data_IF_959051535079
#
_entry.id   IF_959051535079
#
_cell.length_a   1.000
_cell.length_b   1.000
_cell.length_c   1.000
_cell.angle_alpha   90.00
_cell.angle_beta   90.00
_cell.angle_gamma   90.00
#
_symmetry.space_group_name_H-M   'P 1'
#
loop_
_entity.id
_entity.type
_entity.pdbx_description
1 polymer ?
#
# COMPACT_ATOMS: atom_id res chain seq x y z
N UNK A 1 -7.55 34.29 -18.95
CA UNK A 1 -8.00 32.56 -19.68
C UNK A 1 -8.37 31.66 -19.56
N UNK A 2 -9.15 31.24 -20.36
CA UNK A 2 -10.09 29.82 -20.44
C UNK A 2 -9.49 28.50 -19.60
N UNK A 3 -9.93 27.98 -18.32
CA UNK A 3 -8.93 26.92 -17.89
C UNK A 3 -9.98 25.65 -18.21
N UNK A 4 -9.31 24.13 -17.86
CA UNK A 4 -9.25 23.20 -17.81
C UNK A 4 -9.83 22.40 -19.47
N UNK A 5 -8.59 22.72 -20.17
CA UNK A 5 -8.71 22.48 -21.75
C UNK A 5 -8.17 20.79 -21.11
N UNK A 6 -8.63 19.91 -22.05
CA UNK A 6 -8.75 17.86 -21.74
C UNK A 6 -9.96 17.65 -20.91
N UNK A 7 -10.48 18.52 -20.53
CA UNK A 7 -11.94 17.82 -19.76
C UNK A 7 -12.89 17.90 -20.22
N UNK A 8 -13.98 17.35 -20.16
CA UNK A 8 -14.84 16.81 -20.83
C UNK A 8 -16.64 16.64 -19.96
N UNK A 9 -16.96 17.77 -20.20
CA UNK A 9 -18.10 17.71 -19.88
C UNK A 9 -19.79 17.34 -20.12
N UNK A 10 -20.71 16.38 -19.87
CA UNK A 10 -21.73 15.64 -20.43
C UNK A 10 -22.81 17.02 -20.09
N UNK A 11 -23.24 17.20 -20.81
CA UNK A 11 -25.18 17.88 -20.40
C UNK A 11 -26.14 16.85 -21.48
N UNK A 12 -27.05 17.14 -20.65
CA UNK A 12 -28.24 16.11 -20.76
C UNK A 12 -29.39 16.89 -20.41
N UNK A 13 -30.62 17.52 -21.16
CA UNK A 13 -31.47 17.50 -20.97
C UNK A 13 -32.28 17.44 -22.12
N UNK A 14 -33.99 17.26 -22.27
CA UNK A 14 -34.32 17.03 -23.46
C UNK A 14 -34.86 17.80 -24.04
N UNK A 15 -34.86 18.98 -24.11
CA UNK A 15 -34.87 20.31 -24.84
C UNK A 15 -33.78 20.60 -25.63
N UNK A 16 -33.73 20.93 -26.63
CA UNK A 16 -32.58 21.59 -27.33
C UNK A 16 -32.39 22.73 -27.20
N UNK A 17 -33.05 23.62 -26.85
CA UNK A 17 -33.39 25.17 -26.80
C UNK A 17 -32.23 25.61 -25.12
N UNK A 18 -31.92 24.40 -24.29
CA UNK A 18 -31.58 24.74 -23.19
C UNK A 18 -29.96 23.37 -23.43
N UNK A 19 -30.20 22.75 -24.11
CA UNK A 19 -29.10 21.99 -24.41
C UNK A 19 -28.21 23.06 -24.99
N UNK A 20 -28.43 23.95 -26.29
CA UNK A 20 -27.40 24.71 -26.90
C UNK A 20 -27.34 26.43 -25.75
N UNK A 21 -28.21 26.35 -25.13
CA UNK A 21 -27.48 27.70 -23.75
C UNK A 21 -26.80 27.01 -22.64
N UNK A 22 -27.16 25.87 -22.36
CA UNK A 22 -26.07 25.38 -21.24
C UNK A 22 -24.49 25.21 -21.91
N UNK A 23 -24.24 24.55 -23.72
CA UNK A 23 -23.67 24.76 -23.92
C UNK A 23 -22.27 25.87 -24.31
N UNK A 24 -23.52 26.80 -24.89
CA UNK A 24 -22.82 28.34 -25.11
C UNK A 24 -21.95 29.00 -24.01
N UNK A 25 -23.13 28.56 -22.64
CA UNK A 25 -23.28 29.33 -21.19
C UNK A 25 -21.98 29.03 -20.62
N UNK A 26 -21.26 27.18 -21.22
CA UNK A 26 -19.88 27.13 -20.19
C UNK A 26 -18.80 27.48 -21.23
N UNK A 27 -18.94 27.12 -23.06
CA UNK A 27 -17.96 27.61 -23.76
C UNK A 27 -17.36 28.47 -24.02
N UNK A 28 -18.09 29.57 -23.26
CA UNK A 28 -18.04 31.30 -22.93
C UNK A 28 -17.02 31.12 -22.00
N UNK A 29 -17.28 30.65 -20.47
CA UNK A 29 -16.28 30.80 -19.28
C UNK A 29 -15.30 29.76 -19.54
N UNK A 30 -15.55 28.63 -19.52
CA UNK A 30 -14.01 27.16 -19.77
C UNK A 30 -13.99 26.66 -21.23
N UNK A 31 -12.72 26.21 -21.28
CA UNK A 31 -11.90 25.79 -22.39
C UNK A 31 -12.43 24.04 -22.52
N UNK A 32 -13.41 23.68 -22.16
CA UNK A 32 -14.13 22.05 -22.13
C UNK A 32 -14.34 21.82 -23.25
N UNK A 33 -14.13 20.67 -23.66
CA UNK A 33 -15.02 19.46 -24.30
C UNK A 33 -16.60 19.33 -24.28
N UNK A 34 -17.82 19.65 -24.40
CA UNK A 34 -19.07 19.38 -24.27
C UNK A 34 -19.93 18.58 -25.12
N UNK A 35 -20.07 17.72 -24.31
CA UNK A 35 -20.52 16.80 -25.03
C UNK A 35 -22.29 16.81 -24.34
N UNK A 36 -23.60 16.68 -25.13
CA UNK A 36 -24.65 17.01 -25.12
C UNK A 36 -25.43 15.71 -25.30
N UNK A 37 -26.84 14.84 -24.99
CA UNK A 37 -27.58 13.84 -24.90
C UNK A 37 -29.28 14.45 -24.80
N UNK A 38 -29.80 14.22 -25.42
CA UNK A 38 -31.46 14.80 -25.60
C UNK A 38 -32.04 14.08 -24.72
N UNK A 39 -31.67 12.79 -24.19
CA UNK A 39 -32.07 12.24 -23.18
C UNK A 39 -31.32 11.11 -22.01
N UNK A 40 -32.20 10.74 -21.13
CA UNK A 40 -31.13 9.97 -20.15
C UNK A 40 -31.14 8.85 -20.77
N UNK A 41 -31.42 7.79 -21.91
CA UNK A 41 -30.56 6.75 -22.49
C UNK A 41 -29.71 6.99 -23.38
N UNK A 42 -29.59 8.03 -23.90
CA UNK A 42 -28.57 8.71 -24.75
C UNK A 42 -27.32 9.10 -23.80
N UNK A 43 -27.23 9.90 -22.50
CA UNK A 43 -26.68 9.87 -21.63
C UNK A 43 -25.53 8.98 -21.34
N UNK A 44 -26.73 7.60 -21.07
CA UNK A 44 -25.81 6.60 -20.38
C UNK A 44 -25.03 5.92 -21.51
N UNK A 45 -25.69 5.93 -22.76
CA UNK A 45 -24.83 5.60 -23.79
C UNK A 45 -23.70 5.90 -24.06
N UNK A 46 -23.68 7.43 -24.06
CA UNK A 46 -22.78 8.12 -24.52
C UNK A 46 -21.66 7.98 -23.66
N UNK A 47 -22.21 7.76 -22.49
CA UNK A 47 -21.13 7.91 -20.67
C UNK A 47 -20.13 6.42 -20.94
N UNK A 48 -20.93 5.69 -21.35
CA UNK A 48 -20.20 4.08 -21.67
C UNK A 48 -19.63 3.95 -22.79
N UNK A 49 -19.66 4.66 -23.95
CA UNK A 49 -19.07 4.97 -25.22
C UNK A 49 -17.58 5.83 -25.06
N UNK A 50 -17.68 6.63 -23.79
CA UNK A 50 -16.69 7.94 -23.77
C UNK A 50 -16.00 7.62 -22.34
N UNK A 51 -15.23 6.64 -21.77
CA UNK A 51 -14.51 6.80 -20.80
C UNK A 51 -14.01 7.90 -20.09
N UNK A 52 -14.10 9.03 -21.00
CA UNK A 52 -13.26 10.19 -20.44
C UNK A 52 -14.39 11.32 -19.51
N UNK A 53 -15.44 10.90 -19.42
CA UNK A 53 -16.36 12.14 -18.72
C UNK A 53 -15.85 12.26 -17.53
N UNK A 54 -15.75 13.75 -17.26
CA UNK A 54 -14.95 14.30 -16.29
C UNK A 54 -16.35 14.84 -15.01
N UNK A 55 -17.62 14.96 -15.86
CA UNK A 55 -18.90 15.53 -15.14
C UNK A 55 -19.72 15.62 -16.11
N UNK A 56 -21.16 15.51 -15.15
CA UNK A 56 -22.34 15.53 -15.46
C UNK A 56 -22.87 16.37 -15.29
N UNK A 57 -23.83 17.10 -16.20
CA UNK A 57 -25.12 18.08 -16.16
C UNK A 57 -26.18 17.43 -16.46
N UNK A 58 -27.18 17.41 -15.61
CA UNK A 58 -27.97 16.59 -16.00
C UNK A 58 -29.56 17.25 -15.38
N UNK A 59 -30.72 17.23 -16.66
CA UNK A 59 -31.88 17.45 -15.56
C UNK A 59 -32.37 16.48 -15.14
N UNK A 60 -33.09 16.45 -14.34
CA UNK A 60 -33.97 15.91 -13.75
C UNK A 60 -35.44 15.37 -14.54
N UNK A 61 -35.96 16.41 -15.16
CA UNK A 61 -37.78 16.15 -15.51
C UNK A 61 -37.60 15.97 -17.44
N UNK A 62 -37.41 14.63 -17.52
CA UNK A 62 -36.94 14.41 -18.46
C UNK A 62 -37.92 12.94 -18.85
N UNK A 63 -38.69 13.28 -20.35
CA UNK A 63 -39.94 12.13 -20.55
C UNK A 63 -38.73 10.52 -20.63
N UNK A 64 -39.49 9.60 -20.69
CA UNK A 64 -38.97 8.16 -20.64
C UNK A 64 -38.38 7.85 -19.51
N UNK A 65 -37.10 8.20 -19.53
CA UNK A 65 -36.28 7.87 -17.99
C UNK A 65 -35.72 9.24 -17.62
N UNK A 66 -36.12 9.42 -16.49
CA UNK A 66 -35.82 10.84 -15.84
C UNK A 66 -34.51 10.77 -14.88
N UNK A 67 -33.77 11.97 -14.56
CA UNK A 67 -32.54 12.59 -14.44
C UNK A 67 -32.30 10.83 -13.14
N UNK A 68 -32.76 10.90 -12.38
CA UNK A 68 -32.44 9.88 -11.26
C UNK A 68 -32.53 8.32 -11.43
N UNK A 69 -33.39 7.74 -12.47
CA UNK A 69 -33.05 6.61 -13.30
C UNK A 69 -31.63 6.72 -13.97
N UNK A 70 -31.57 7.57 -14.58
CA UNK A 70 -30.76 8.33 -15.44
C UNK A 70 -29.18 7.95 -14.55
N UNK A 71 -29.17 8.91 -13.42
CA UNK A 71 -28.06 8.58 -12.28
C UNK A 71 -27.97 7.14 -11.71
N UNK A 72 -28.90 6.77 -11.23
CA UNK A 72 -29.06 5.45 -10.85
C UNK A 72 -27.93 4.57 -11.99
N UNK A 73 -28.08 4.19 -13.02
CA UNK A 73 -27.52 3.86 -14.38
C UNK A 73 -26.42 4.31 -14.12
N UNK A 74 -25.93 5.39 -14.43
CA UNK A 74 -24.64 5.39 -14.42
C UNK A 74 -23.63 5.15 -13.13
N UNK A 75 -23.99 5.32 -11.70
CA UNK A 75 -23.84 4.95 -10.72
C UNK A 75 -23.78 3.50 -10.28
N UNK A 76 -24.23 2.37 -10.93
CA UNK A 76 -24.49 0.76 -10.74
C UNK A 76 -23.33 0.19 -11.67
N UNK A 77 -22.71 1.10 -12.61
CA UNK A 77 -21.23 0.75 -13.33
C UNK A 77 -19.76 1.12 -13.30
N UNK A 78 -19.05 0.10 -12.84
CA UNK A 78 -17.80 0.61 -12.88
C UNK A 78 -17.38 1.59 -13.58
N UNK A 79 -17.64 2.00 -14.37
CA UNK A 79 -16.88 2.83 -15.55
C UNK A 79 -17.51 4.30 -15.23
N UNK A 80 -18.48 4.20 -14.51
CA UNK A 80 -19.27 5.23 -14.55
C UNK A 80 -19.52 5.91 -13.34
N UNK A 81 -19.58 5.61 -12.26
CA UNK A 81 -19.90 5.66 -10.91
C UNK A 81 -19.45 6.11 -10.16
N UNK A 82 -18.03 6.49 -10.82
CA UNK A 82 -17.38 7.74 -10.05
C UNK A 82 -17.16 9.26 -10.66
N UNK A 83 -17.79 8.99 -12.07
CA UNK A 83 -18.47 10.09 -12.24
C UNK A 83 -19.30 11.21 -11.73
N UNK A 84 -18.90 12.99 -11.27
CA UNK A 84 -19.77 13.46 -10.72
C UNK A 84 -20.97 13.82 -11.11
N UNK A 85 -22.33 14.01 -10.87
CA UNK A 85 -23.67 14.56 -11.11
C UNK A 85 -24.00 15.62 -10.48
N UNK A 86 -24.13 16.62 -11.39
CA UNK A 86 -25.12 18.00 -10.83
C UNK A 86 -26.10 17.95 -11.90
N UNK A 87 -26.75 17.83 -10.69
CA UNK A 87 -28.73 17.67 -11.08
C UNK A 87 -29.21 19.16 -11.12
N UNK A 88 -30.04 19.28 -12.65
CA UNK A 88 -30.98 20.51 -12.61
C UNK A 88 -32.39 20.06 -12.21
N UNK A 89 -33.13 20.78 -11.48
CA UNK A 89 -34.24 20.74 -10.61
C UNK A 89 -35.21 22.03 -10.77
N UNK A 90 -36.54 22.05 -11.33
CA UNK A 90 -37.72 23.36 -11.13
C UNK A 90 -37.86 22.75 -9.93
N UNK A 91 -37.98 22.43 -8.81
CA UNK A 91 -38.76 22.23 -7.53
C UNK A 91 -38.07 22.71 -6.39
N UNK A 92 -38.51 23.73 -5.81
CA UNK A 92 -38.02 24.34 -4.30
C UNK A 92 -38.24 22.77 -3.41
N UNK A 93 -37.07 22.52 -2.97
CA UNK A 93 -37.03 21.47 -1.61
C UNK A 93 -38.22 20.40 -1.57
N UNK A 94 -38.60 19.98 -2.11
CA UNK A 94 -39.61 18.34 -1.48
C UNK A 94 -38.41 17.62 -1.20
N UNK A 95 -39.02 17.34 0.45
CA UNK A 95 -37.86 16.14 1.17
C UNK A 95 -37.55 15.04 0.23
N UNK A 96 -38.28 14.60 -0.57
CA UNK A 96 -38.56 13.19 -1.62
C UNK A 96 -37.21 13.89 -2.50
N UNK A 97 -36.83 14.77 -2.81
CA UNK A 97 -36.02 14.64 -4.14
C UNK A 97 -34.43 15.09 -3.69
N UNK A 98 -34.40 15.44 -2.41
CA UNK A 98 -33.53 15.30 -1.61
C UNK A 98 -32.92 14.10 -1.47
N UNK A 99 -34.15 13.42 -0.63
CA UNK A 99 -33.90 12.04 -0.04
C UNK A 99 -33.17 10.58 -1.76
N UNK A 100 -33.99 10.98 -2.50
CA UNK A 100 -33.72 10.08 -3.81
C UNK A 100 -32.36 10.80 -4.15
N UNK A 101 -31.96 11.92 -4.37
CA UNK A 101 -30.75 12.20 -4.51
C UNK A 101 -29.91 11.87 -3.53
N UNK A 102 -29.51 11.95 -2.76
CA UNK A 102 -28.60 11.53 -1.32
C UNK A 102 -28.05 10.16 -1.96
N UNK A 103 -29.54 9.16 -1.78
CA UNK A 103 -30.11 7.40 -2.12
C UNK A 103 -28.75 7.74 -3.27
N UNK A 104 -28.60 8.31 -4.49
CA UNK A 104 -28.31 8.21 -5.66
C UNK A 104 -26.69 8.73 -5.80
N UNK A 105 -26.59 9.28 -5.15
CA UNK A 105 -24.87 9.29 -5.10
C UNK A 105 -25.00 10.84 -5.28
N UNK A 106 -25.33 11.71 -5.95
CA UNK A 106 -25.76 12.70 -6.33
C UNK A 106 -24.44 13.75 -5.90
N UNK A 107 -23.42 14.37 -6.56
CA UNK A 107 -22.73 15.30 -6.00
C UNK A 107 -23.29 16.67 -6.00
N UNK A 108 -24.18 17.13 -6.75
CA UNK A 108 -24.95 18.58 -6.07
C UNK A 108 -26.26 18.82 -7.13
N UNK A 109 -26.56 19.72 -6.72
CA UNK A 109 -28.04 20.30 -7.28
C UNK A 109 -28.49 21.67 -7.45
N UNK A 110 -28.71 22.31 -8.30
CA UNK A 110 -28.83 23.56 -9.50
C UNK A 110 -30.57 23.53 -9.52
N UNK A 111 -30.90 24.52 -8.84
CA UNK A 111 -32.25 24.97 -9.37
C UNK A 111 -32.60 25.95 -10.65
N UNK A 112 -33.72 25.62 -11.54
CA UNK A 112 -34.28 26.68 -12.43
C UNK A 112 -35.10 27.78 -11.76
N UNK A 113 -34.96 28.56 -12.56
CA UNK A 113 -34.38 29.33 -13.45
C UNK A 113 -32.59 29.27 -13.08
N UNK A 114 -31.64 28.99 -13.98
CA UNK A 114 -30.11 28.61 -13.95
C UNK A 114 -29.35 29.79 -13.64
N UNK A 115 -29.36 30.31 -12.47
CA UNK A 115 -28.14 31.56 -12.08
C UNK A 115 -26.65 31.09 -12.93
N UNK A 116 -26.12 31.59 -14.03
CA UNK A 116 -25.11 31.16 -14.76
C UNK A 116 -23.95 31.17 -14.13
N UNK A 117 -23.80 32.00 -12.64
CA UNK A 117 -22.34 32.43 -11.89
C UNK A 117 -22.20 31.34 -10.83
N UNK A 118 -23.65 30.75 -10.86
CA UNK A 118 -23.72 29.49 -9.62
C UNK A 118 -23.27 27.99 -10.68
N UNK A 119 -23.80 27.66 -11.55
CA UNK A 119 -24.19 27.13 -12.32
C UNK A 119 -22.16 26.69 -12.64
N UNK A 120 -21.33 27.86 -13.09
CA UNK A 120 -20.18 28.05 -13.84
C UNK A 120 -19.31 27.43 -12.73
N UNK A 121 -19.64 28.16 -11.70
CA UNK A 121 -19.12 27.82 -10.07
C UNK A 121 -18.85 26.84 -9.92
N UNK A 122 -19.75 25.88 -9.59
CA UNK A 122 -19.96 25.02 -9.13
C UNK A 122 -19.30 23.64 -10.42
N UNK A 123 -19.36 24.00 -12.13
CA UNK A 123 -18.93 23.26 -12.48
C UNK A 123 -17.02 23.75 -12.17
N UNK A 124 -16.80 24.89 -12.34
CA UNK A 124 -15.55 25.09 -11.56
C UNK A 124 -14.69 23.98 -10.72
N UNK A 125 -15.62 24.38 -9.51
CA UNK A 125 -15.11 23.60 -8.21
C UNK A 125 -14.96 22.39 -8.25
N UNK A 126 -15.88 21.32 -8.79
CA UNK A 126 -15.26 20.09 -9.35
C UNK A 126 -14.54 19.75 -10.55
N UNK A 127 -14.41 20.52 -11.59
CA UNK A 127 -13.02 20.21 -12.37
C UNK A 127 -12.00 20.20 -11.63
N UNK A 128 -11.61 21.52 -10.97
CA UNK A 128 -10.53 21.81 -9.80
C UNK A 128 -10.62 20.50 -9.03
N UNK A 129 -11.37 19.86 -8.14
CA UNK A 129 -11.11 18.84 -7.61
C UNK A 129 -10.44 17.87 -8.48
N UNK A 130 -11.60 17.24 -9.78
CA UNK A 130 -10.86 15.78 -10.61
C UNK A 130 -9.09 16.68 -10.80
N UNK A 131 -8.84 17.81 -11.38
CA UNK A 131 -7.11 17.95 -11.57
C UNK A 131 -6.77 18.04 -10.11
N UNK A 132 -7.32 18.06 -9.11
CA UNK A 132 -5.62 17.74 -7.83
C UNK A 132 -6.00 16.64 -7.60
N UNK A 133 -7.18 15.89 -7.70
CA UNK A 133 -7.25 14.14 -7.26
C UNK A 133 -6.06 13.97 -8.61
N UNK A 134 -6.23 13.84 -9.89
CA UNK A 134 -5.05 13.39 -11.09
C UNK A 134 -3.77 13.99 -10.33
N UNK A 135 -3.78 15.35 -10.52
CA UNK A 135 -2.16 15.68 -9.77
C UNK A 135 -1.76 14.93 -8.48
N UNK A 136 -2.61 14.48 -7.57
CA UNK A 136 -2.18 13.76 -6.26
C UNK A 136 -1.66 12.76 -6.64
N UNK A 137 -2.42 11.95 -7.55
CA UNK A 137 -2.34 10.39 -7.62
C UNK A 137 -1.02 10.15 -8.63
N UNK A 138 -1.10 10.75 -9.30
CA UNK A 138 0.86 11.66 -10.31
C UNK A 138 1.72 11.58 -9.14
N UNK A 139 1.45 12.71 -8.05
CA UNK A 139 2.68 12.68 -7.35
C UNK A 139 2.89 11.47 -6.30
N UNK A 140 1.92 10.50 -5.71
CA UNK A 140 1.47 9.32 -5.43
C UNK A 140 2.25 7.79 -5.61
N UNK A 141 2.14 8.07 -7.35
CA UNK A 141 2.95 6.93 -7.75
C UNK A 141 4.38 7.28 -7.58
N UNK A 142 4.91 8.86 -8.22
CA UNK A 142 5.95 8.80 -8.51
C UNK A 142 6.68 8.32 -6.71
N UNK A 143 5.69 9.10 -5.40
CA UNK A 143 6.74 8.86 -4.13
C UNK A 143 6.70 7.23 -4.19
N UNK A 144 5.70 6.27 -3.92
CA UNK A 144 5.86 4.94 -4.07
C UNK A 144 6.91 4.81 -4.89
N UNK A 145 7.22 4.91 -6.24
CA UNK A 145 8.24 4.22 -6.13
C UNK A 145 9.84 4.70 -6.27
N UNK A 146 9.94 6.04 -6.03
CA UNK A 146 11.05 6.73 -5.06
C UNK A 146 11.29 5.97 -3.87
N UNK A 147 10.24 5.78 -3.07
CA UNK A 147 10.40 5.30 -1.51
C UNK A 147 10.49 3.62 -1.70
N UNK A 148 10.13 3.00 -2.79
CA UNK A 148 10.63 1.57 -2.91
C UNK A 148 11.81 1.37 -3.51
N UNK A 149 12.09 1.70 -4.64
CA UNK A 149 13.99 2.19 -5.16
C UNK A 149 14.77 2.47 -3.64
N UNK A 150 14.67 3.15 -2.56
CA UNK A 150 15.31 3.90 -1.52
C UNK A 150 15.39 2.58 -0.58
N UNK A 151 14.27 2.10 -0.42
CA UNK A 151 13.99 0.62 0.32
C UNK A 151 14.62 -0.82 -0.35
N UNK A 152 14.56 -1.04 -1.75
CA UNK A 152 15.81 -1.52 -2.04
C UNK A 152 16.77 -1.61 -2.39
N UNK A 153 17.64 -0.43 -2.48
CA UNK A 153 18.77 -0.25 -2.00
C UNK A 153 19.32 -0.35 -0.94
N UNK A 154 18.66 0.19 0.67
CA UNK A 154 18.85 0.07 1.65
C UNK A 154 19.25 -1.60 2.05
N UNK A 155 17.88 -2.54 1.57
CA UNK A 155 17.80 -3.64 1.45
C UNK A 155 18.90 -4.31 0.78
N UNK A 156 19.54 -4.39 -0.47
CA UNK A 156 20.55 -5.03 -0.75
C UNK A 156 21.78 -4.70 -0.31
N UNK A 157 22.52 -3.20 0.42
CA UNK A 157 23.38 -3.00 1.35
C UNK A 157 23.48 -3.91 2.37
N UNK A 158 21.90 -3.79 3.33
CA UNK A 158 22.12 -4.81 4.40
C UNK A 158 22.23 -6.16 3.75
N UNK A 159 21.87 -6.96 3.05
CA UNK A 159 22.24 -8.46 2.25
C UNK A 159 23.63 -8.83 2.47
N UNK A 160 24.54 -7.45 1.24
CA UNK A 160 25.76 -7.33 1.00
C UNK A 160 26.71 -7.36 2.09
N UNK A 161 26.16 -6.75 3.39
CA UNK A 161 26.92 -6.51 4.42
C UNK A 161 27.00 -8.06 5.50
N UNK A 162 25.95 -8.42 5.56
CA UNK A 162 25.62 -9.59 5.92
C UNK A 162 26.16 -10.94 4.50
N UNK A 163 26.06 -10.82 3.87
CA UNK A 163 26.69 -11.97 2.97
C UNK A 163 28.09 -11.78 2.68
N UNK A 164 29.16 -10.78 3.03
CA UNK A 164 30.33 -10.46 3.03
C UNK A 164 30.73 -10.70 4.80
N UNK A 165 30.20 -10.62 5.41
CA UNK A 165 30.66 -10.77 7.33
C UNK A 165 31.53 -12.34 7.23
N UNK A 166 32.69 -12.35 7.56
CA UNK A 166 33.25 -13.10 8.18
C UNK A 166 32.95 -14.42 8.91
N UNK A 167 32.07 -13.39 10.15
CA UNK A 167 31.87 -14.63 11.46
C UNK A 167 30.41 -14.77 10.52
N UNK A 168 30.50 -16.23 11.14
CA UNK A 168 29.40 -16.87 11.04
C UNK A 168 28.09 -16.49 11.88
N UNK A 169 26.93 -16.38 11.33
CA UNK A 169 25.66 -15.59 11.72
C UNK A 169 24.71 -16.45 11.30
N UNK A 170 23.65 -17.05 12.68
CA UNK A 170 22.34 -17.35 12.76
C UNK A 170 22.01 -16.64 12.96
N UNK A 171 20.22 -16.51 12.34
CA UNK A 171 19.03 -16.16 12.85
C UNK A 171 18.34 -16.84 13.45
N UNK A 172 17.66 -16.79 14.52
CA UNK A 172 16.47 -17.97 15.21
C UNK A 172 15.21 -17.93 15.85
N UNK A 173 14.37 -18.00 15.71
CA UNK A 173 12.87 -17.92 16.61
C UNK A 173 13.57 -18.24 17.98
N UNK A 174 12.22 -17.57 18.59
CA UNK A 174 12.29 -17.75 19.81
C UNK A 174 12.47 -19.31 20.63
N UNK A 175 11.63 -20.54 19.62
CA UNK A 175 11.94 -21.41 20.20
C UNK A 175 13.24 -22.12 19.54
N UNK A 176 14.47 -21.35 19.39
CA UNK A 176 15.60 -22.21 18.88
C UNK A 176 15.83 -22.72 17.54
N UNK A 177 15.07 -22.55 16.41
CA UNK A 177 14.70 -22.91 15.06
C UNK A 177 15.02 -22.04 14.61
N UNK A 178 16.50 -22.72 13.33
CA UNK A 178 17.33 -21.41 12.20
C UNK A 178 16.27 -20.61 11.24
N UNK A 179 15.95 -19.42 11.14
CA UNK A 179 15.34 -18.67 10.19
C UNK A 179 16.08 -18.11 9.32
N UNK A 180 17.30 -18.21 9.40
CA UNK A 180 18.28 -17.21 8.24
C UNK A 180 20.08 -17.85 8.80
N UNK A 181 20.76 -17.82 7.73
CA UNK A 181 22.32 -18.67 8.38
C UNK A 181 22.81 -17.45 6.80
N UNK A 182 23.85 -16.59 7.42
CA UNK A 182 25.17 -16.20 6.33
C UNK A 182 25.88 -16.98 5.41
N UNK A 183 26.46 -16.80 4.74
CA UNK A 183 27.39 -17.13 3.86
C UNK A 183 28.39 -18.24 4.34
N UNK A 184 29.05 -17.11 5.36
CA UNK A 184 30.08 -17.97 6.53
C UNK A 184 29.58 -19.12 7.79
N UNK A 185 28.49 -18.66 8.23
CA UNK A 185 27.51 -20.17 8.79
C UNK A 185 27.20 -21.36 7.77
N UNK A 186 27.04 -21.32 6.55
CA UNK A 186 26.63 -22.32 5.78
C UNK A 186 28.35 -22.99 5.87
N UNK A 187 29.17 -22.15 5.28
CA UNK A 187 30.79 -22.20 4.82
C UNK A 187 31.22 -23.33 6.50
N UNK A 188 30.95 -22.63 7.12
CA UNK A 188 31.44 -23.53 8.67
C UNK A 188 30.98 -24.55 8.99
N UNK A 189 29.64 -24.62 8.88
CA UNK A 189 28.43 -25.95 8.75
C UNK A 189 28.77 -26.76 8.23
N UNK A 190 29.01 -26.71 6.61
CA UNK A 190 29.01 -27.16 5.39
C UNK A 190 27.84 -27.69 5.09
N UNK A 191 26.43 -27.19 5.06
CA UNK A 191 24.95 -26.94 4.87
C UNK A 191 24.69 -26.19 4.22
N UNK A 192 23.63 -25.82 3.16
CA UNK A 192 23.09 -25.10 2.43
C UNK A 192 22.55 -24.27 3.29
N UNK A 193 21.93 -23.21 2.81
CA UNK A 193 21.02 -22.20 3.67
C UNK A 193 20.09 -23.05 3.76
N UNK A 194 19.18 -22.98 2.50
CA UNK A 194 17.64 -23.89 2.60
C UNK A 194 17.36 -24.85 3.45
N UNK A 195 19.10 -25.66 3.85
CA UNK A 195 19.38 -27.18 4.46
C UNK A 195 18.90 -26.64 5.65
N UNK A 196 19.67 -25.72 6.38
CA UNK A 196 19.63 -25.12 7.83
C UNK A 196 18.45 -24.48 8.21
N UNK A 197 17.68 -23.95 7.44
CA UNK A 197 16.45 -23.37 7.36
C UNK A 197 15.13 -24.43 7.85
N UNK A 198 15.10 -24.37 9.08
CA UNK A 198 14.00 -25.67 10.16
C UNK A 198 14.93 -25.97 11.10
N UNK A 199 16.42 -25.84 10.54
CA UNK A 199 16.84 -27.05 11.69
C UNK A 199 16.92 -26.59 13.20
N UNK A 200 16.71 -27.46 14.01
CA UNK A 200 16.96 -26.96 15.70
C UNK A 200 18.58 -26.72 16.08
N UNK A 201 18.77 -25.47 16.66
CA UNK A 201 20.64 -24.88 16.60
C UNK A 201 20.84 -26.17 17.92
N UNK A 202 20.20 -26.80 18.69
CA UNK A 202 20.69 -28.46 19.23
C UNK A 202 21.62 -29.77 18.36
N UNK A 203 20.91 -28.70 16.90
CA UNK A 203 21.34 -30.25 15.91
C UNK A 203 22.78 -29.73 15.77
N UNK A 204 23.19 -28.54 15.62
CA UNK A 204 24.80 -27.82 15.24
C UNK A 204 25.52 -27.63 16.05
N UNK A 205 25.09 -27.87 17.36
CA UNK A 205 26.14 -27.02 18.61
C UNK A 205 26.61 -27.68 19.90
N UNK A 206 27.51 -27.38 20.46
CA UNK A 206 27.54 -28.52 21.11
C UNK A 206 28.52 -27.54 22.53
N UNK A 207 28.69 -28.13 23.91
CA UNK A 207 29.55 -27.23 24.73
C UNK A 207 29.78 -27.94 25.60
N UNK A 208 31.09 -28.02 25.45
CA UNK A 208 32.01 -28.54 26.73
C UNK A 208 31.84 -28.49 28.14
N UNK A 209 30.82 -29.34 28.98
CA UNK A 209 31.17 -29.46 30.50
C UNK A 209 30.22 -28.75 31.43
N UNK A 210 29.15 -28.97 31.98
CA UNK A 210 28.78 -29.74 33.36
C UNK A 210 28.43 -28.35 33.85
N UNK A 211 26.99 -27.97 33.58
CA UNK A 211 26.01 -27.09 34.10
C UNK A 211 24.78 -27.81 32.79
N UNK A 212 24.46 -28.77 32.94
CA UNK A 212 23.00 -29.11 32.68
C UNK A 212 22.62 -29.12 31.06
N UNK A 213 23.33 -30.51 30.55
CA UNK A 213 22.60 -31.38 29.35
C UNK A 213 20.92 -31.43 29.18
N UNK A 214 20.29 -30.76 30.15
CA UNK A 214 18.71 -30.56 30.44
C UNK A 214 18.26 -29.19 30.18
N UNK A 215 18.92 -27.89 30.35
CA UNK A 215 18.07 -27.15 30.33
C UNK A 215 18.05 -26.31 29.15
N UNK A 216 17.82 -27.19 27.37
CA UNK A 216 17.76 -26.46 26.24
C UNK A 216 17.46 -25.37 26.03
N UNK A 217 16.52 -24.84 27.08
CA UNK A 217 15.25 -23.69 26.26
C UNK A 217 14.71 -22.77 27.71
N UNK A 218 14.38 -23.19 28.98
CA UNK A 218 14.27 -22.47 29.89
C UNK A 218 14.76 -21.44 30.39
N UNK A 219 16.12 -22.28 31.32
CA UNK A 219 16.91 -21.34 31.86
C UNK A 219 18.02 -20.56 31.66
N UNK A 220 18.40 -20.78 30.36
CA UNK A 220 18.99 -19.88 29.21
C UNK A 220 18.42 -18.37 28.67
N UNK A 221 17.43 -19.05 28.51
CA UNK A 221 16.25 -18.09 28.15
C UNK A 221 15.86 -16.72 29.51
N UNK A 222 15.62 -17.18 30.07
CA UNK A 222 15.72 -16.34 31.78
C UNK A 222 17.20 -15.54 31.73
N UNK A 223 18.57 -16.43 31.69
CA UNK A 223 19.45 -15.39 32.00
C UNK A 223 19.78 -14.52 31.23
N UNK A 224 19.75 -14.68 29.70
CA UNK A 224 19.39 -13.42 28.80
C UNK A 224 18.59 -12.44 29.11
N UNK A 225 16.93 -12.75 29.63
CA UNK A 225 16.30 -11.47 29.50
C UNK A 225 16.74 -11.38 30.96
N UNK A 226 17.70 -11.66 31.40
CA UNK A 226 18.04 -10.95 33.31
C UNK A 226 19.46 -10.05 32.64
N UNK A 227 20.35 -10.77 31.95
CA UNK A 227 21.53 -9.96 31.22
C UNK A 227 22.13 -9.14 30.63
N UNK A 228 21.20 -9.42 29.77
CA UNK A 228 21.56 -8.50 28.19
C UNK A 228 22.41 -8.79 27.30
N UNK A 229 23.60 -9.62 27.89
CA UNK A 229 24.74 -10.15 26.94
C UNK A 229 25.61 -11.24 28.21
N UNK A 230 25.41 -12.53 27.57
CA UNK A 230 26.67 -13.61 27.97
C UNK A 230 27.88 -13.52 27.56
N UNK A 231 29.03 -13.82 28.46
CA UNK A 231 30.17 -13.88 28.62
C UNK A 231 30.58 -14.95 27.52
N UNK A 232 31.50 -15.03 26.66
CA UNK A 232 31.90 -16.07 25.93
C UNK A 232 32.58 -17.82 26.49
N UNK A 233 31.47 -18.18 26.19
CA UNK A 233 31.89 -19.96 26.13
C UNK A 233 32.44 -20.49 25.35
N UNK A 234 33.27 -21.55 25.68
CA UNK A 234 33.78 -22.31 24.60
C UNK A 234 33.83 -23.04 24.45
N UNK A 235 32.64 -23.02 22.97
CA UNK A 235 31.45 -24.12 22.50
C UNK A 235 32.13 -24.33 21.11
N UNK A 236 31.71 -26.03 20.35
CA UNK A 236 32.09 -26.19 19.05
C UNK A 236 30.83 -26.47 18.24
N UNK A 237 30.73 -26.04 17.18
CA UNK A 237 29.83 -26.47 16.54
C UNK A 237 29.86 -27.56 15.73
N UNK A 238 29.39 -28.54 15.38
CA UNK A 238 29.17 -29.66 14.36
C UNK A 238 28.97 -29.77 13.32
N UNK A 239 30.16 -29.76 12.10
CA UNK A 239 29.08 -29.71 11.02
C UNK A 239 29.20 -30.68 9.98
N UNK A 240 28.50 -30.83 9.31
CA UNK A 240 27.28 -32.21 8.31
C UNK A 240 28.65 -33.21 8.26
N UNK A 241 29.78 -33.14 8.17
CA UNK A 241 30.79 -34.07 8.13
C UNK A 241 31.23 -34.90 9.81
N UNK A 242 30.30 -34.34 10.62
CA UNK A 242 30.71 -34.30 11.80
C UNK A 242 32.13 -33.75 12.53
N UNK A 243 32.66 -32.73 11.77
CA UNK A 243 33.57 -32.29 11.97
C UNK A 243 33.40 -31.08 13.20
N UNK A 244 33.63 -30.83 14.80
CA UNK A 244 33.92 -30.43 15.88
C UNK A 244 34.57 -28.85 15.00
N UNK A 245 34.03 -27.87 15.19
CA UNK A 245 34.82 -26.39 14.89
C UNK A 245 34.74 -25.34 15.88
N UNK A 246 35.93 -24.97 16.82
CA UNK A 246 36.15 -24.70 18.00
C UNK A 246 35.44 -22.87 17.68
N UNK A 247 34.54 -22.56 18.45
CA UNK A 247 33.81 -21.38 17.90
C UNK A 247 33.89 -20.17 19.17
N UNK A 248 34.35 -19.22 19.15
CA UNK A 248 33.84 -18.16 19.77
C UNK A 248 32.47 -17.54 19.40
N UNK A 249 31.63 -18.11 20.66
CA UNK A 249 30.46 -17.34 20.13
C UNK A 249 29.01 -16.68 21.51
N UNK A 250 28.59 -15.78 20.57
CA UNK A 250 28.14 -14.49 21.16
C UNK A 250 26.37 -14.65 20.75
N UNK A 251 25.46 -14.64 21.43
CA UNK A 251 23.78 -14.62 21.56
C UNK A 251 23.15 -13.47 22.15
N UNK A 252 22.66 -12.16 21.18
CA UNK A 252 22.01 -11.48 21.15
C UNK A 252 20.48 -11.74 21.13
N UNK A 253 19.49 -11.40 21.81
CA UNK A 253 17.84 -11.35 22.12
C UNK A 253 17.56 -9.80 21.53
N UNK A 254 16.50 -10.20 20.44
CA UNK A 254 16.11 -9.07 19.34
C UNK A 254 15.08 -9.11 20.38
N UNK A 255 14.35 -7.58 20.84
CA UNK A 255 13.28 -7.36 21.69
C UNK A 255 12.24 -6.80 20.27
N UNK A 256 11.11 -7.47 20.53
CA UNK A 256 9.75 -6.43 19.76
C UNK A 256 9.21 -5.35 20.52
N UNK A 257 8.41 -4.27 19.81
CA UNK A 257 7.77 -3.27 20.69
C UNK A 257 7.49 -3.25 21.99
N UNK A 258 6.61 -4.77 22.52
CA UNK A 258 6.23 -4.75 23.93
C UNK A 258 6.95 -5.58 24.49
N UNK A 259 8.54 -5.81 24.11
CA UNK A 259 9.37 -6.42 25.29
C UNK A 259 9.47 -8.17 25.22
N UNK A 260 8.95 -8.65 24.21
CA UNK A 260 8.79 -9.62 24.08
C UNK A 260 9.75 -10.48 22.84
N UNK A 261 10.55 -11.32 23.30
CA UNK A 261 11.82 -11.62 22.23
C UNK A 261 11.35 -12.10 20.74
N UNK A 262 11.68 -11.59 19.85
CA UNK A 262 11.14 -12.01 18.45
C UNK A 262 11.63 -12.85 17.79
N UNK A 263 13.15 -12.65 17.92
CA UNK A 263 14.80 -13.61 16.99
C UNK A 263 15.38 -13.30 18.08
N UNK A 264 16.65 -14.50 17.90
CA UNK A 264 17.95 -14.64 18.79
C UNK A 264 18.77 -14.82 17.42
N UNK A 265 20.18 -13.74 17.32
CA UNK A 265 21.06 -13.56 16.90
C UNK A 265 22.04 -14.28 17.03
N UNK A 266 22.66 -15.16 17.02
CA UNK A 266 23.84 -16.23 16.88
C UNK A 266 24.83 -15.29 16.22
N UNK A 267 26.12 -15.38 16.26
CA UNK A 267 27.79 -15.07 16.18
C UNK A 267 28.38 -15.79 16.67
N UNK A 268 28.95 -16.47 15.48
CA UNK A 268 30.23 -17.50 16.03
C UNK A 268 31.73 -17.22 15.16
N UNK A 269 32.35 -17.21 15.69
CA UNK A 269 33.92 -16.84 15.19
C UNK A 269 34.74 -18.02 15.16
N UNK A 270 35.06 -18.84 14.25
CA UNK A 270 36.21 -20.17 14.21
C UNK A 270 37.72 -19.71 14.78
N UNK A 271 37.89 -20.56 16.08
CA UNK A 271 38.98 -20.39 16.58
C UNK A 271 40.08 -21.56 16.20
N UNK A 272 39.98 -22.20 15.42
CA UNK A 272 40.65 -23.19 14.75
C UNK A 272 42.37 -22.45 14.75
N UNK A 273 42.98 -23.04 15.28
CA UNK A 273 44.49 -22.68 15.33
C UNK A 273 44.79 -21.22 16.43
N UNK A 274 43.93 -20.79 16.77
CA UNK A 274 44.00 -20.15 17.81
C UNK A 274 45.00 -20.90 19.13
N UNK A 275 46.01 -20.18 19.90
CA UNK A 275 46.52 -20.44 20.58
C UNK A 275 45.92 -19.62 21.53
N UNK A 276 45.22 -20.21 23.25
CA UNK A 276 45.57 -19.45 24.36
C UNK A 276 46.50 -19.09 24.71
N UNK A 277 46.97 -17.77 24.88
CA UNK A 277 48.09 -17.36 25.64
C UNK A 277 47.55 -17.49 27.14
N UNK A 278 48.29 -17.77 27.84
CA UNK A 278 47.88 -18.11 28.85
C UNK A 278 49.14 -17.31 30.09
N UNK A 279 47.78 -16.80 30.44
CA UNK A 279 48.16 -15.41 32.11
C UNK A 279 49.14 -16.19 32.80
#
# INVERSE_FOLDING_TARGET
MKRYAGFRVLIVDDNENNLFSLQALINKHMDVEVISANSGQRAVEIALENPRIDLIVLDIQMPEMDGFQTATMLKVRKRTRDIPIIFLTAAYKTDEFQQKGYEVGAADYLLKPIDDNQLINKISTYLRLIEKEREMNVRLEELVEERTRELNVAKSYLENVINHMGEALLLLDPDGTVKAANPAACQMLDYSEDEMLGMSIGDIFEEEEALQANAFMGTWLEALIRTGTMSSIEACFIARDQRRVPILFSRTALLGEQGEITDIICIAKDMTGYQRVAD
#
